data_IF_342515362418
#
_entry.id   IF_342515362418
#
_cell.length_a   1.000
_cell.length_b   1.000
_cell.length_c   1.000
_cell.angle_alpha   90.00
_cell.angle_beta   90.00
_cell.angle_gamma   90.00
#
_symmetry.space_group_name_H-M   'P 1'
#
loop_
_entity.id
_entity.type
_entity.pdbx_description
1 polymer ?
#
# COMPACT_ATOMS: atom_id res chain seq x y z
N UNK A 1 1.07 -6.86 30.46
CA UNK A 1 2.31 -5.95 29.84
C UNK A 1 3.21 -6.87 29.73
N UNK A 2 3.76 -7.42 28.39
CA UNK A 2 5.03 -8.32 28.04
C UNK A 2 6.32 -7.66 28.17
N UNK A 3 6.60 -7.81 29.40
CA UNK A 3 8.58 -7.64 29.06
C UNK A 3 9.48 -8.76 28.50
N UNK A 4 9.99 -7.76 27.19
CA UNK A 4 11.23 -8.75 26.93
C UNK A 4 12.31 -8.48 26.86
N UNK A 5 13.13 -9.01 27.36
CA UNK A 5 14.86 -9.37 27.03
C UNK A 5 15.38 -9.57 25.75
N UNK A 6 16.52 -8.80 25.01
CA UNK A 6 16.92 -9.32 23.89
C UNK A 6 18.19 -9.23 23.91
N UNK A 7 19.14 -10.65 24.59
CA UNK A 7 20.61 -10.22 25.08
C UNK A 7 21.23 -10.28 23.95
N UNK A 8 22.63 -9.59 24.10
CA UNK A 8 23.87 -9.45 23.32
C UNK A 8 23.83 -9.56 21.74
N UNK A 9 22.79 -8.94 21.24
CA UNK A 9 22.26 -8.90 19.69
C UNK A 9 23.27 -8.23 19.02
N UNK A 10 23.38 -7.89 18.11
CA UNK A 10 24.02 -6.87 16.99
C UNK A 10 22.59 -6.25 16.41
N UNK A 11 22.41 -5.22 17.05
CA UNK A 11 21.42 -4.68 17.15
C UNK A 11 21.41 -3.37 16.02
N UNK A 12 20.65 -2.63 15.64
CA UNK A 12 20.80 -1.76 14.90
C UNK A 12 20.26 -0.08 15.30
N UNK A 13 20.76 0.45 15.96
CA UNK A 13 20.71 1.63 16.84
C UNK A 13 21.22 3.26 15.82
N UNK A 14 20.12 3.46 15.52
CA UNK A 14 20.25 4.77 14.62
C UNK A 14 20.98 4.33 13.37
N UNK A 15 22.01 4.33 12.66
CA UNK A 15 22.69 4.44 11.55
C UNK A 15 23.67 2.99 12.06
N UNK A 16 24.14 2.47 13.33
CA UNK A 16 25.30 1.68 13.19
C UNK A 16 24.61 0.58 13.80
N UNK A 17 25.43 -0.78 13.52
CA UNK A 17 25.54 -2.26 14.03
C UNK A 17 26.07 -2.03 15.34
N UNK A 18 25.57 -2.36 16.79
CA UNK A 18 26.20 -2.16 18.11
C UNK A 18 25.56 -3.69 18.52
N UNK A 19 26.50 -4.22 19.13
CA UNK A 19 26.94 -5.23 20.41
C UNK A 19 26.15 -4.58 21.80
N UNK A 20 24.57 -4.86 21.51
CA UNK A 20 24.15 -4.46 22.65
C UNK A 20 22.86 -5.66 23.27
N UNK A 21 22.14 -5.12 24.40
CA UNK A 21 21.06 -5.82 25.06
C UNK A 21 19.88 -4.80 25.14
N UNK A 22 18.64 -5.17 24.50
CA UNK A 22 17.38 -4.59 24.63
C UNK A 22 16.58 -4.70 25.64
N UNK A 23 15.69 -4.14 26.25
CA UNK A 23 14.59 -4.08 27.14
C UNK A 23 13.42 -3.75 26.58
N UNK A 24 12.25 -4.58 26.62
CA UNK A 24 10.99 -3.90 25.93
C UNK A 24 10.19 -3.94 27.03
N UNK A 25 8.89 -3.33 27.09
CA UNK A 25 8.17 -3.03 27.84
C UNK A 25 6.89 -2.59 27.00
N UNK A 26 5.99 -3.65 27.05
CA UNK A 26 4.94 -3.31 26.11
C UNK A 26 4.93 -3.31 24.72
N UNK A 27 4.71 -2.21 24.38
CA UNK A 27 5.16 -1.61 22.73
C UNK A 27 6.20 -0.81 22.79
N UNK A 28 7.30 -0.73 23.89
CA UNK A 28 8.03 0.26 23.95
C UNK A 28 9.14 0.09 24.19
N UNK A 29 10.75 0.06 23.46
CA UNK A 29 11.95 0.14 23.94
C UNK A 29 12.17 0.58 24.55
N UNK A 30 11.71 0.23 26.45
CA UNK A 30 12.36 0.65 27.44
C UNK A 30 13.81 0.39 28.10
N UNK A 31 14.43 0.13 27.14
CA UNK A 31 15.70 0.50 27.61
C UNK A 31 17.39 -0.52 26.72
N UNK A 32 18.45 0.07 26.75
CA UNK A 32 19.36 0.00 25.61
C UNK A 32 20.72 -0.17 26.18
N UNK A 33 21.52 -1.23 26.25
CA UNK A 33 22.41 -1.58 26.96
C UNK A 33 21.97 -1.88 28.57
N UNK A 34 20.90 -2.21 29.09
CA UNK A 34 20.69 -2.64 29.88
C UNK A 34 20.51 -4.16 30.53
N UNK A 35 20.83 -4.70 31.95
CA UNK A 35 20.60 -5.86 32.13
C UNK A 35 19.09 -6.22 32.37
N UNK A 36 19.12 -7.49 32.09
CA UNK A 36 18.02 -8.36 32.03
C UNK A 36 17.22 -8.10 32.94
N UNK A 37 17.57 -7.51 33.92
CA UNK A 37 16.52 -7.08 35.12
C UNK A 37 15.24 -8.28 35.54
N UNK A 38 13.67 -7.33 35.47
CA UNK A 38 12.93 -8.56 35.88
C UNK A 38 12.14 -8.70 34.53
N UNK A 39 12.64 -9.10 33.33
CA UNK A 39 11.60 -9.32 32.12
C UNK A 39 11.47 -10.97 32.07
N UNK A 40 9.99 -11.19 32.10
CA UNK A 40 9.23 -12.29 32.01
C UNK A 40 10.33 -13.57 31.10
N UNK A 41 10.23 -12.57 29.89
CA UNK A 41 10.66 -13.63 28.34
C UNK A 41 12.30 -13.23 28.30
N UNK A 42 13.23 -13.70 27.90
CA UNK A 42 14.54 -13.76 27.16
C UNK A 42 14.83 -14.36 26.21
N UNK A 43 15.23 -13.27 25.30
CA UNK A 43 15.72 -14.36 23.69
C UNK A 43 16.90 -14.06 23.91
N UNK A 44 18.06 -15.65 23.43
CA UNK A 44 19.05 -14.67 23.06
C UNK A 44 19.17 -14.81 21.85
N UNK A 45 19.74 -13.76 21.72
CA UNK A 45 20.39 -12.34 20.53
C UNK A 45 21.66 -12.75 19.89
N UNK A 46 22.35 -13.12 20.76
CA UNK A 46 23.78 -13.38 20.64
C UNK A 46 24.14 -13.92 19.33
N UNK A 47 25.46 -13.32 18.72
CA UNK A 47 25.22 -13.92 16.95
C UNK A 47 24.41 -13.58 15.96
N UNK A 48 23.45 -13.06 16.21
CA UNK A 48 22.20 -13.02 15.90
C UNK A 48 22.02 -10.73 15.37
N UNK A 49 21.67 -10.54 14.48
CA UNK A 49 21.03 -9.47 13.89
C UNK A 49 19.50 -8.85 14.60
N UNK A 50 19.53 -7.75 15.00
CA UNK A 50 18.35 -7.32 16.08
C UNK A 50 17.90 -5.98 15.31
N UNK A 51 17.12 -6.03 14.48
CA UNK A 51 16.85 -5.13 13.52
C UNK A 51 15.27 -4.31 13.60
N UNK A 52 14.95 -3.29 13.41
CA UNK A 52 13.49 -2.57 13.35
C UNK A 52 12.78 -3.34 12.34
N UNK A 53 11.77 -4.22 13.22
CA UNK A 53 10.28 -4.70 12.26
C UNK A 53 10.23 -3.83 11.04
N UNK A 54 9.91 -4.78 9.49
CA UNK A 54 10.39 -4.05 8.40
C UNK A 54 8.76 -3.60 8.30
N UNK A 55 8.98 -2.41 7.59
CA UNK A 55 7.20 -1.55 7.76
C UNK A 55 7.63 -2.08 5.73
N UNK A 56 6.22 -2.82 5.31
CA UNK A 56 6.24 -2.92 3.65
C UNK A 56 4.88 -1.95 3.54
N UNK A 57 5.28 -0.99 2.92
CA UNK A 57 4.25 0.05 2.16
C UNK A 57 3.63 -0.35 1.07
N UNK A 58 4.17 -1.09 0.14
CA UNK A 58 3.75 -1.82 -0.83
C UNK A 58 2.52 -3.26 -1.21
N UNK A 59 3.10 -4.00 -0.40
CA UNK A 59 1.87 -4.74 0.43
C UNK A 59 0.87 -4.92 -0.75
N UNK A 60 1.08 -5.19 -2.39
CA UNK A 60 0.36 -5.96 -2.94
C UNK A 60 -0.23 -7.60 -3.56
N UNK A 61 0.63 -8.21 -2.63
CA UNK A 61 0.52 -9.36 -2.62
C UNK A 61 -0.46 -9.76 -2.39
N UNK A 62 -1.12 -9.76 -1.52
CA UNK A 62 -1.96 -10.51 -1.06
C UNK A 62 -3.14 -10.45 -1.45
N UNK A 63 -3.38 -9.46 -2.74
CA UNK A 63 -4.10 -10.14 -3.93
C UNK A 63 -4.68 -11.72 -4.38
N UNK A 64 -3.20 -12.09 -4.69
CA UNK A 64 -2.88 -13.47 -4.96
C UNK A 64 -3.33 -14.45 -4.03
N UNK A 65 -3.57 -13.99 -2.42
CA UNK A 65 -4.02 -14.71 -1.48
C UNK A 65 -5.97 -14.58 -1.69
N UNK A 66 -6.91 -13.45 -2.33
CA UNK A 66 -7.65 -13.22 -2.34
C UNK A 66 -7.87 -14.08 -3.86
N UNK A 67 -7.48 -13.61 -4.69
CA UNK A 67 -7.74 -14.32 -6.43
C UNK A 67 -6.94 -14.85 -7.02
N UNK A 68 -5.83 -16.05 -6.50
CA UNK A 68 -4.88 -16.98 -6.80
C UNK A 68 -4.87 -17.10 -8.50
N UNK A 69 -6.08 -17.27 -9.06
CA UNK A 69 -6.52 -17.13 -10.29
C UNK A 69 -7.71 -16.41 -10.80
N UNK A 70 -7.74 -16.00 -11.86
CA UNK A 70 -8.73 -15.36 -12.31
C UNK A 70 -10.45 -16.04 -12.27
N UNK A 71 -10.98 -15.41 -11.82
CA UNK A 71 -12.40 -16.14 -11.49
C UNK A 71 -12.41 -17.19 -10.22
N UNK A 72 -11.57 -17.15 -9.59
CA UNK A 72 -11.61 -17.92 -8.03
C UNK A 72 -11.33 -16.77 -7.81
N UNK A 73 -12.42 -16.95 -6.61
CA UNK A 73 -11.92 -15.81 -5.21
C UNK A 73 -12.16 -17.21 -3.87
N UNK A 74 -11.40 -16.24 -3.08
CA UNK A 74 -11.45 -16.63 -1.93
C UNK A 74 -11.90 -15.90 -0.53
N UNK A 75 -12.34 -16.12 0.55
CA UNK A 75 -12.69 -15.16 1.54
C UNK A 75 -11.93 -14.02 1.97
N UNK A 76 -12.20 -13.10 1.44
CA UNK A 76 -11.15 -11.75 1.96
C UNK A 76 -10.62 -11.92 3.34
N UNK A 77 -11.37 -12.45 4.71
CA UNK A 77 -11.02 -12.52 6.26
C UNK A 77 -9.99 -13.91 6.28
N UNK A 78 -9.96 -14.95 4.73
CA UNK A 78 -8.82 -16.28 5.29
C UNK A 78 -7.55 -15.83 4.58
N UNK A 79 -8.06 -14.65 3.54
CA UNK A 79 -6.72 -13.94 2.83
C UNK A 79 -5.95 -13.32 3.29
N UNK A 80 -6.62 -12.36 4.36
CA UNK A 80 -5.76 -11.69 4.86
C UNK A 80 -5.06 -12.39 6.35
N UNK A 81 -5.44 -13.04 7.06
CA UNK A 81 -5.13 -13.59 7.89
C UNK A 81 -3.78 -14.81 7.29
N UNK A 82 -3.94 -15.46 6.24
CA UNK A 82 -2.66 -15.92 5.72
C UNK A 82 -1.74 -14.71 5.47
N UNK A 83 -1.94 -13.63 4.62
CA UNK A 83 -1.08 -12.80 4.82
C UNK A 83 -0.42 -12.30 5.87
N UNK A 84 -1.17 -11.99 6.95
CA UNK A 84 -0.84 -11.49 8.45
C UNK A 84 0.40 -12.56 9.20
N UNK A 85 0.25 -13.73 8.57
CA UNK A 85 1.28 -14.82 9.03
C UNK A 85 2.14 -15.53 8.05
N UNK A 86 2.28 -14.55 7.12
CA UNK A 86 3.72 -14.65 6.02
C UNK A 86 4.16 -13.21 5.86
N UNK A 87 3.46 -11.91 6.65
CA UNK A 87 4.22 -11.17 6.72
C UNK A 87 4.70 -11.12 7.96
N UNK A 88 4.33 -11.44 8.91
CA UNK A 88 5.20 -11.88 10.22
C UNK A 88 6.15 -13.09 10.43
N UNK A 89 6.23 -13.75 9.27
CA UNK A 89 7.39 -14.78 9.66
C UNK A 89 8.53 -14.10 8.53
N UNK A 90 8.25 -13.20 7.87
CA UNK A 90 9.10 -12.64 7.23
C UNK A 90 9.78 -11.79 7.57
N UNK A 91 9.39 -11.01 9.18
CA UNK A 91 10.09 -9.67 9.74
C UNK A 91 9.30 -9.00 9.42
N UNK A 92 8.37 -8.28 8.53
CA UNK A 92 7.38 -7.37 8.53
C UNK A 92 6.56 -7.10 9.45
N UNK A 93 6.64 -6.38 10.11
CA UNK A 93 5.78 -5.95 11.34
C UNK A 93 4.66 -4.96 10.95
N UNK A 94 5.21 -4.22 10.23
CA UNK A 94 3.76 -3.13 9.94
C UNK A 94 3.49 -3.58 8.21
N UNK A 95 2.39 -3.63 7.62
CA UNK A 95 1.97 -3.69 6.46
C UNK A 95 1.25 -2.93 6.38
N UNK A 96 0.97 -2.08 5.20
CA UNK A 96 -0.24 -1.48 4.27
C UNK A 96 -0.17 -2.11 3.21
N UNK A 97 -1.41 -2.73 3.25
CA UNK A 97 -2.91 -3.45 2.08
C UNK A 97 -2.38 -2.69 0.72
N UNK A 98 -1.71 -2.49 -0.10
CA UNK A 98 -2.02 -1.91 -0.93
C UNK A 98 -3.19 -2.41 -2.36
N UNK A 99 -4.65 -1.10 -2.53
CA UNK A 99 -5.65 -1.86 -3.12
C UNK A 99 -5.73 -1.15 -3.85
N UNK A 100 -5.79 -1.74 -4.96
CA UNK A 100 -6.33 -0.86 -6.05
C UNK A 100 -8.08 -0.54 -5.83
N UNK A 101 -8.46 0.53 -6.61
CA UNK A 101 -9.50 1.20 -6.54
C UNK A 101 -9.43 1.85 -7.76
N UNK A 102 -9.88 0.83 -9.11
CA UNK A 102 -10.01 1.09 -10.72
C UNK A 102 -11.48 1.26 -10.92
N UNK A 103 -11.41 2.22 -12.20
CA UNK A 103 -12.79 2.12 -13.07
C UNK A 103 -13.06 0.64 -13.51
N UNK A 104 -12.21 -0.46 -13.81
CA UNK A 104 -12.48 -1.77 -13.37
C UNK A 104 -13.45 -2.74 -12.91
N UNK A 105 -14.24 -3.14 -13.03
CA UNK A 105 -15.06 -4.31 -12.23
C UNK A 105 -14.13 -5.29 -11.60
N UNK A 106 -14.59 -5.94 -10.85
CA UNK A 106 -14.15 -7.54 -10.61
C UNK A 106 -12.90 -7.31 -9.40
N UNK A 107 -11.73 -7.37 -8.98
CA UNK A 107 -10.65 -7.57 -8.10
C UNK A 107 -10.10 -5.76 -7.76
N UNK A 108 -10.36 -5.09 -8.84
CA UNK A 108 -9.85 -3.68 -8.68
C UNK A 108 -11.19 -3.00 -8.19
N UNK A 109 -11.74 -3.45 -8.23
CA UNK A 109 -13.47 -2.41 -8.37
C UNK A 109 -13.78 -1.66 -7.40
N UNK A 110 -14.36 -0.60 -6.66
CA UNK A 110 -14.33 0.34 -6.16
C UNK A 110 -15.37 -0.75 -5.02
N UNK A 111 -16.16 -1.82 -5.01
CA UNK A 111 -16.58 -2.99 -4.12
C UNK A 111 -15.85 -3.49 -3.77
N UNK A 112 -14.76 -4.56 -4.04
CA UNK A 112 -13.69 -4.66 -3.86
C UNK A 112 -13.12 -4.54 -2.44
N UNK A 113 -12.15 -2.93 -3.05
CA UNK A 113 -12.09 -2.07 -1.95
C UNK A 113 -12.43 -1.73 -0.77
N UNK A 114 -13.79 -1.37 -1.06
CA UNK A 114 -14.92 -0.93 0.34
C UNK A 114 -14.82 -2.39 1.01
N UNK A 115 -14.71 -3.44 0.40
CA UNK A 115 -14.99 -4.84 1.57
C UNK A 115 -13.67 -5.34 2.16
N UNK A 116 -12.53 -4.83 1.55
CA UNK A 116 -11.52 -5.40 2.01
C UNK A 116 -11.53 -4.30 3.24
N UNK A 117 -11.63 -2.72 2.88
CA UNK A 117 -11.03 -1.76 4.42
C UNK A 117 -12.30 -2.48 5.17
N UNK A 118 -13.53 -2.48 5.28
CA UNK A 118 -13.96 -3.27 6.18
C UNK A 118 -13.51 -4.61 6.54
N UNK A 119 -13.22 -5.60 6.29
CA UNK A 119 -12.48 -6.75 6.52
C UNK A 119 -11.33 -6.21 7.40
N UNK A 120 -10.11 -5.18 6.85
CA UNK A 120 -9.23 -4.91 7.52
C UNK A 120 -9.77 -4.38 8.79
N UNK A 121 -10.58 -3.32 8.81
CA UNK A 121 -10.95 -2.77 10.11
C UNK A 121 -11.68 -3.74 10.99
N UNK A 122 -12.65 -4.97 10.66
CA UNK A 122 -12.98 -6.01 11.71
C UNK A 122 -11.96 -6.98 12.15
N UNK A 123 -10.91 -7.61 11.59
CA UNK A 123 -10.00 -8.46 11.98
C UNK A 123 -8.52 -7.89 12.37
N UNK A 124 -8.57 -6.05 12.25
CA UNK A 124 -7.28 -5.80 12.90
C UNK A 124 -7.09 -6.26 14.37
N UNK A 125 -7.62 -6.19 15.05
CA UNK A 125 -7.21 -6.67 16.41
C UNK A 125 -6.69 -8.12 16.61
N UNK A 126 -6.69 -8.77 15.64
CA UNK A 126 -6.10 -10.02 15.33
C UNK A 126 -5.40 -10.26 14.55
N UNK A 127 -4.93 -9.78 13.76
CA UNK A 127 -3.63 -9.55 13.25
C UNK A 127 -2.36 -9.42 14.28
N UNK A 128 -1.21 -10.39 13.59
CA UNK A 128 -0.10 -10.21 14.50
C UNK A 128 0.98 -8.83 14.13
N UNK A 129 0.76 -8.15 13.02
CA UNK A 129 1.39 -6.82 12.01
C UNK A 129 0.56 -6.32 12.55
N UNK A 130 1.10 -4.56 12.74
CA UNK A 130 0.63 -3.33 12.02
C UNK A 130 0.13 -3.26 10.38
N UNK A 131 -1.54 -3.90 10.75
CA UNK A 131 -2.17 -3.72 9.39
C UNK A 131 -2.83 -2.11 9.20
N UNK A 132 -2.29 -2.05 7.79
CA UNK A 132 -2.87 -0.74 7.47
C UNK A 132 -3.85 -0.75 6.27
N UNK A 133 -4.62 -0.01 5.89
CA UNK A 133 -5.08 0.22 4.54
C UNK A 133 -4.65 0.76 3.68
N UNK A 134 -4.07 0.99 2.34
CA UNK A 134 -3.08 1.85 1.70
C UNK A 134 -4.64 1.83 0.15
N UNK A 135 -5.34 3.02 -0.46
CA UNK A 135 -5.95 3.00 -1.70
C UNK A 135 -4.89 3.16 -2.53
N UNK A 136 -5.27 2.45 -3.36
CA UNK A 136 -4.62 2.79 -4.72
C UNK A 136 -5.76 3.72 -5.88
N UNK A 137 -6.04 4.75 -5.81
CA UNK A 137 -6.60 5.39 -6.77
C UNK A 137 -6.48 5.55 -7.84
N UNK A 138 -6.94 4.77 -9.19
CA UNK A 138 -7.01 4.67 -10.36
C UNK A 138 -7.42 6.42 -10.82
N UNK A 139 -6.54 7.23 -11.27
CA UNK A 139 -6.99 8.61 -11.41
C UNK A 139 -8.47 8.81 -12.41
N UNK A 140 -8.76 7.73 -13.65
CA UNK A 140 -9.85 7.55 -14.31
C UNK A 140 -10.89 7.19 -14.00
N UNK A 141 -10.91 6.64 -12.50
CA UNK A 141 -11.77 6.00 -12.03
C UNK A 141 -13.09 7.06 -10.79
N UNK A 142 -13.33 8.11 -11.79
CA UNK A 142 -14.20 9.77 -11.50
C UNK A 142 -15.42 9.14 -10.70
N UNK A 143 -15.93 7.40 -11.11
CA UNK A 143 -17.43 7.33 -10.39
C UNK A 143 -17.57 6.81 -9.23
N UNK A 144 -15.84 6.78 -8.39
CA UNK A 144 -15.61 6.16 -6.91
C UNK A 144 -15.28 7.59 -6.25
N UNK A 145 -14.82 8.89 -6.81
CA UNK A 145 -14.63 10.11 -6.27
C UNK A 145 -15.36 10.19 -4.66
N UNK A 146 -16.48 10.13 -5.27
CA UNK A 146 -17.25 10.81 -3.43
C UNK A 146 -17.48 9.88 -2.35
N UNK A 147 -17.45 8.40 -3.12
CA UNK A 147 -16.72 7.42 -1.86
C UNK A 147 -15.24 7.36 -1.76
N UNK A 148 -14.59 7.98 -2.13
CA UNK A 148 -13.16 7.66 -1.82
C UNK A 148 -12.96 9.01 -0.88
N UNK A 149 -13.55 10.12 -1.60
CA UNK A 149 -13.52 11.35 -0.02
C UNK A 149 -14.34 11.19 0.66
N UNK A 150 -15.26 10.39 1.20
CA UNK A 150 -15.89 9.49 2.10
C UNK A 150 -14.72 9.17 3.15
N UNK A 151 -13.90 7.95 2.55
CA UNK A 151 -13.45 7.00 3.06
C UNK A 151 -12.29 7.82 3.69
N UNK A 152 -11.73 9.01 3.03
CA UNK A 152 -10.79 10.20 3.29
C UNK A 152 -10.92 10.51 5.37
N UNK A 153 -11.97 11.75 4.36
CA UNK A 153 -12.93 12.15 5.42
C UNK A 153 -13.24 11.58 6.95
N UNK A 154 -13.69 9.87 6.59
CA UNK A 154 -14.06 9.15 8.06
C UNK A 154 -12.56 8.80 8.54
N UNK A 155 -11.45 9.15 7.88
CA UNK A 155 -10.23 8.47 8.76
C UNK A 155 -9.80 7.23 8.44
N UNK A 156 -10.35 6.45 7.53
CA UNK A 156 -10.48 5.15 7.04
C UNK A 156 -9.31 4.86 5.86
N UNK A 157 -8.58 5.76 5.30
CA UNK A 157 -7.60 5.42 4.48
C UNK A 157 -5.99 5.95 5.46
N UNK A 158 -5.45 4.94 5.63
CA UNK A 158 -4.14 5.03 6.31
C UNK A 158 -2.86 5.44 5.99
N UNK A 159 -2.95 5.32 4.34
CA UNK A 159 -2.47 5.75 3.25
C UNK A 159 -3.03 6.07 1.23
N UNK A 160 -2.78 6.83 0.96
CA UNK A 160 -3.42 7.14 -0.42
C UNK A 160 -2.46 7.63 -1.57
N UNK A 161 -2.62 6.60 -2.67
CA UNK A 161 -2.27 6.83 -3.53
C UNK A 161 -2.56 6.98 -4.71
N UNK A 162 -2.35 8.16 -5.71
CA UNK A 162 -2.55 8.63 -7.28
C UNK A 162 -2.27 7.23 -8.04
N UNK A 163 -2.54 6.72 -9.22
CA UNK A 163 -1.83 5.82 -10.20
C UNK A 163 -2.66 6.18 -11.63
N UNK A 164 -1.67 6.45 -12.28
CA UNK A 164 -2.67 6.64 -13.73
C UNK A 164 -2.04 5.14 -14.93
N UNK A 165 -2.73 4.66 -15.07
CA UNK A 165 -2.16 3.58 -15.84
C UNK A 165 -3.34 3.92 -17.32
N UNK A 166 -3.57 4.38 -17.12
CA UNK A 166 -5.09 4.92 -18.21
C UNK A 166 -3.84 5.01 -20.38
N UNK A 167 -2.74 5.82 -20.06
CA UNK A 167 -2.09 5.52 -21.50
C UNK A 167 -1.56 4.12 -21.19
N UNK A 168 -0.83 3.64 -20.51
CA UNK A 168 -0.88 2.10 -20.93
C UNK A 168 -1.71 1.28 -21.06
N UNK A 169 -2.74 1.21 -21.00
CA UNK A 169 -4.16 0.34 -20.97
C UNK A 169 -4.50 0.63 -22.64
N UNK A 170 -4.35 1.87 -22.88
CA UNK A 170 -5.01 2.62 -24.63
C UNK A 170 -3.77 1.79 -25.34
N UNK A 171 -2.07 1.69 -24.90
CA UNK A 171 -1.43 1.12 -25.60
C UNK A 171 -1.48 -0.03 -25.85
N UNK A 172 -1.74 -0.74 -24.46
CA UNK A 172 -2.38 -2.38 -24.56
C UNK A 172 -3.52 -2.94 -25.30
N UNK A 173 -4.41 -2.20 -25.76
CA UNK A 173 -6.10 -2.67 -26.58
C UNK A 173 -5.09 -3.29 -27.70
N UNK A 174 -4.25 -2.73 -28.41
CA UNK A 174 -3.90 -2.64 -29.70
C UNK A 174 -3.29 -4.21 -29.61
N UNK A 175 -2.71 -4.59 -28.33
CA UNK A 175 -1.72 -5.70 -28.25
C UNK A 175 -2.66 -6.98 -27.57
N UNK A 176 -3.17 -7.67 -28.31
CA UNK A 176 -4.05 -9.07 -28.21
C UNK A 176 -3.46 -9.75 -27.03
N UNK A 177 -2.15 -10.19 -26.84
CA UNK A 177 -2.21 -10.98 -25.42
C UNK A 177 -2.27 -10.01 -24.33
N UNK A 178 -1.91 -8.50 -24.37
CA UNK A 178 -2.13 -8.06 -22.80
C UNK A 178 -3.46 -7.74 -22.81
N UNK A 179 -4.53 -7.25 -24.09
CA UNK A 179 -5.93 -6.96 -23.96
C UNK A 179 -6.68 -8.24 -23.40
N UNK A 180 -6.37 -9.56 -23.90
CA UNK A 180 -7.26 -10.53 -23.08
C UNK A 180 -6.92 -10.47 -21.63
N UNK A 181 -5.76 -10.60 -21.12
CA UNK A 181 -5.50 -10.25 -19.58
C UNK A 181 -6.44 -9.60 -18.88
N UNK A 182 -6.74 -8.16 -19.59
CA UNK A 182 -7.16 -6.99 -18.94
C UNK A 182 -8.64 -7.62 -18.87
N UNK A 183 -9.40 -8.43 -19.87
CA UNK A 183 -10.78 -9.08 -20.17
C UNK A 183 -11.21 -9.88 -19.16
N UNK A 184 -10.15 -10.75 -18.97
CA UNK A 184 -10.07 -11.96 -18.25
C UNK A 184 -10.25 -11.67 -16.81
N UNK A 185 -9.65 -10.46 -16.36
CA UNK A 185 -9.69 -10.41 -14.75
C UNK A 185 -10.49 -9.24 -14.78
N UNK A 186 -11.45 -8.21 -16.06
CA UNK A 186 -12.70 -7.94 -15.38
C UNK A 186 -13.92 -8.98 -14.82
N UNK A 187 -13.76 -10.14 -15.59
CA UNK A 187 -14.80 -10.98 -16.15
C UNK A 187 -16.26 -10.14 -17.08
N UNK A 188 -15.97 -9.07 -17.89
CA UNK A 188 -16.58 -9.02 -18.99
C UNK A 188 -16.34 -9.51 -20.37
N UNK A 189 -17.30 -10.02 -21.12
CA UNK A 189 -17.16 -9.89 -22.68
C UNK A 189 -15.93 -8.88 -23.27
N UNK A 190 -14.81 -9.36 -24.43
CA UNK A 190 -14.42 -8.48 -25.42
C UNK A 190 -14.92 -7.07 -25.32
N UNK A 191 -16.19 -7.16 -25.83
CA UNK A 191 -17.07 -5.90 -26.53
C UNK A 191 -17.71 -4.89 -25.42
N UNK A 192 -17.77 -5.94 -24.27
CA UNK A 192 -18.39 -4.98 -23.54
C UNK A 192 -16.84 -4.09 -22.43
N UNK A 193 -16.00 -4.74 -22.76
CA UNK A 193 -14.52 -4.08 -22.00
C UNK A 193 -14.31 -3.20 -22.86
N UNK A 194 -14.13 -3.30 -24.38
CA UNK A 194 -13.69 -2.06 -25.35
C UNK A 194 -14.67 -0.78 -25.26
N UNK A 195 -15.96 -0.99 -24.88
CA UNK A 195 -17.09 -0.08 -24.44
C UNK A 195 -16.69 0.73 -23.05
N UNK A 196 -16.35 0.00 -22.13
CA UNK A 196 -15.89 0.39 -21.01
C UNK A 196 -14.54 1.29 -20.94
N UNK A 197 -13.54 0.65 -21.72
CA UNK A 197 -12.13 1.82 -22.08
C UNK A 197 -12.59 2.69 -23.01
N UNK A 198 -13.54 2.82 -23.67
CA UNK A 198 -13.95 3.77 -24.56
C UNK A 198 -14.70 4.99 -23.95
N UNK A 199 -15.58 4.49 -22.90
CA UNK A 199 -16.12 5.43 -21.95
C UNK A 199 -15.35 6.21 -20.72
N UNK A 200 -14.26 5.72 -20.15
CA UNK A 200 -13.43 5.90 -19.25
C UNK A 200 -12.51 6.92 -19.90
N UNK A 201 -11.92 7.04 -21.21
CA UNK A 201 -11.00 7.44 -22.25
C UNK A 201 -11.52 8.94 -22.24
N UNK A 202 -13.03 8.59 -22.64
CA UNK A 202 -13.75 9.79 -23.26
C UNK A 202 -14.01 11.33 -22.12
N UNK A 203 -13.80 10.60 -20.94
CA UNK A 203 -13.72 11.78 -19.41
C UNK A 203 -12.26 12.15 -19.09
N UNK A 204 -11.29 11.91 -20.00
CA UNK A 204 -10.12 12.67 -19.47
C UNK A 204 -9.72 13.86 -19.15
N UNK A 205 -10.81 15.10 -19.37
CA UNK A 205 -10.82 16.57 -19.56
C UNK A 205 -11.65 16.13 -17.79
N UNK A 206 -11.70 15.61 -17.25
CA UNK A 206 -12.70 15.54 -15.93
C UNK A 206 -11.67 15.09 -14.77
N UNK A 207 -10.81 14.51 -15.67
CA UNK A 207 -9.58 13.45 -14.48
C UNK A 207 -8.65 14.56 -13.37
N UNK A 208 -8.04 16.03 -14.67
CA UNK A 208 -7.20 16.42 -13.32
C UNK A 208 -8.44 17.51 -11.90
N UNK A 209 -9.54 17.76 -12.38
CA UNK A 209 -9.97 18.28 -11.31
C UNK A 209 -10.72 17.66 -10.16
N UNK A 210 -10.60 16.31 -10.80
CA UNK A 210 -11.54 15.26 -9.50
C UNK A 210 -9.88 15.03 -8.80
N UNK A 211 -8.66 14.46 -9.21
CA UNK A 211 -7.57 14.48 -8.90
C UNK A 211 -7.27 15.26 -7.62
N UNK A 212 -7.91 16.62 -8.06
CA UNK A 212 -7.61 17.71 -7.52
C UNK A 212 -8.12 18.40 -6.23
N UNK A 213 -9.40 17.59 -6.15
CA UNK A 213 -10.36 17.70 -4.76
C UNK A 213 -10.32 16.65 -4.06
N UNK A 214 -9.53 15.41 -4.67
CA UNK A 214 -9.41 14.41 -3.76
C UNK A 214 -7.80 14.86 -2.71
N UNK A 215 -6.88 15.40 -3.72
CA UNK A 215 -6.10 16.03 -2.86
C UNK A 215 -6.19 16.82 -1.96
N UNK A 216 -7.12 17.57 -2.35
CA UNK A 216 -7.30 18.33 -1.10
C UNK A 216 -7.81 17.80 0.03
N UNK A 217 -8.96 17.02 -0.23
CA UNK A 217 -10.09 16.48 0.74
C UNK A 217 -8.50 15.20 1.48
N UNK A 218 -7.74 14.81 0.71
CA UNK A 218 -6.89 13.93 1.59
C UNK A 218 -5.85 14.47 2.70
N UNK A 219 -5.62 16.43 1.92
CA UNK A 219 -5.02 17.04 3.00
C UNK A 219 -5.76 17.71 4.24
N UNK A 220 -6.93 17.77 3.85
CA UNK A 220 -7.79 18.17 5.03
C UNK A 220 -7.85 17.26 5.94
N UNK A 221 -8.04 16.04 5.64
CA UNK A 221 -7.91 14.75 6.26
C UNK A 221 -6.51 14.65 7.11
N UNK A 222 -5.20 15.29 7.08
CA UNK A 222 -3.99 14.70 7.26
C UNK A 222 -3.92 13.11 6.62
N UNK A 223 -4.37 12.49 6.02
CA UNK A 223 -3.76 11.47 4.98
C UNK A 223 -2.42 11.35 4.45
N UNK A 224 -1.38 10.87 4.23
CA UNK A 224 -0.47 10.99 3.80
C UNK A 224 -0.94 10.61 2.06
N UNK A 225 -0.18 11.10 1.23
CA UNK A 225 -0.75 10.69 -0.05
C UNK A 225 1.17 10.71 -0.90
N UNK A 226 1.14 9.50 -1.88
CA UNK A 226 1.83 9.60 -3.28
C UNK A 226 1.45 9.41 -4.14
N UNK A 227 2.65 9.37 -5.63
CA UNK A 227 1.92 8.91 -6.89
C UNK A 227 3.20 7.49 -7.48
N UNK A 228 2.34 7.01 -7.63
CA UNK A 228 2.69 5.97 -8.76
C UNK A 228 2.99 5.64 -9.71
N UNK A 229 4.38 5.39 -9.97
CA UNK A 229 4.54 4.94 -11.59
C UNK A 229 5.26 5.92 -12.12
N UNK A 230 5.72 7.21 -11.50
CA UNK A 230 6.24 8.65 -12.20
C UNK A 230 6.90 8.15 -13.61
N UNK A 231 6.08 8.49 -14.44
CA UNK A 231 6.89 8.53 -15.68
C UNK A 231 7.64 10.02 -16.31
N UNK A 232 8.02 10.78 -15.72
CA UNK A 232 8.44 12.11 -16.16
C UNK A 232 8.93 13.15 -14.51
N UNK A 233 9.95 13.89 -14.41
CA UNK A 233 10.17 14.64 -13.58
C UNK A 233 9.02 16.30 -13.53
N UNK A 234 8.41 16.05 -14.33
CA UNK A 234 7.09 17.10 -14.86
C UNK A 234 6.07 16.65 -14.05
N UNK A 235 5.53 15.42 -13.93
CA UNK A 235 4.52 14.31 -13.64
C UNK A 235 4.81 14.17 -12.48
N UNK A 236 6.30 13.95 -11.73
CA UNK A 236 6.26 13.59 -9.98
C UNK A 236 6.24 15.36 -9.09
N UNK A 237 6.42 16.40 -10.15
CA UNK A 237 6.65 17.79 -9.61
C UNK A 237 5.25 18.47 -9.56
N UNK A 238 4.04 17.76 -10.25
CA UNK A 238 2.70 18.14 -10.31
C UNK A 238 2.53 17.50 -9.51
N UNK A 239 1.98 16.36 -8.79
CA UNK A 239 1.82 15.43 -7.99
C UNK A 239 2.46 16.35 -6.37
N UNK A 240 3.78 16.36 -6.29
CA UNK A 240 3.95 17.01 -5.34
C UNK A 240 3.55 18.67 -5.01
N UNK A 241 3.18 19.38 -6.03
CA UNK A 241 2.24 20.57 -5.93
C UNK A 241 1.33 19.96 -5.24
N UNK A 242 0.60 19.14 -5.46
CA UNK A 242 -0.98 18.21 -4.85
C UNK A 242 -1.00 17.87 -3.42
N UNK A 243 0.22 17.82 -2.93
CA UNK A 243 1.00 17.66 -1.62
C UNK A 243 1.06 15.98 -1.39
N UNK A 244 1.35 15.10 -2.79
CA UNK A 244 1.98 13.87 -2.16
C UNK A 244 3.19 13.87 -2.45
N UNK A 245 4.00 13.40 -1.06
CA UNK A 245 4.93 13.76 -0.88
C UNK A 245 6.63 12.46 -1.12
N UNK A 246 5.63 11.21 -1.10
CA UNK A 246 6.31 10.13 -1.56
C UNK A 246 6.20 9.50 -2.45
N UNK A 247 6.90 9.32 -3.60
CA UNK A 247 7.48 8.62 -5.20
C UNK A 247 7.57 7.05 -4.98
N UNK A 248 6.38 6.55 -5.25
CA UNK A 248 6.59 4.97 -5.79
C UNK A 248 6.47 4.79 -6.54
N UNK A 249 7.61 3.59 -6.77
CA UNK A 249 8.07 3.27 -8.09
C UNK A 249 8.60 4.49 -9.50
N UNK A 250 9.33 5.35 -9.58
CA UNK A 250 9.53 5.99 -10.46
C UNK A 250 9.86 5.23 -11.43
N UNK A 251 9.70 5.30 -12.58
CA UNK A 251 9.88 4.55 -13.44
C UNK A 251 10.90 4.31 -14.26
N UNK A 252 12.06 5.45 -14.34
CA UNK A 252 13.17 5.36 -14.78
C UNK A 252 14.15 6.45 -13.83
N UNK A 253 14.98 6.38 -13.80
CA UNK A 253 16.27 6.80 -13.37
C UNK A 253 16.32 8.27 -13.11
N UNK A 254 15.76 8.99 -14.29
CA UNK A 254 15.89 10.39 -14.33
C UNK A 254 14.64 10.94 -13.15
N UNK A 255 13.48 10.41 -13.57
CA UNK A 255 12.62 10.63 -12.53
C UNK A 255 12.92 10.04 -10.41
N UNK A 256 13.45 9.09 -10.58
CA UNK A 256 13.76 9.00 -9.41
C UNK A 256 15.07 9.57 -8.74
N UNK A 257 15.83 10.19 -9.25
CA UNK A 257 17.08 11.03 -9.34
C UNK A 257 15.83 12.64 -8.90
N UNK A 258 15.06 12.86 -9.45
CA UNK A 258 14.08 13.67 -9.30
C UNK A 258 13.39 14.17 -8.18
N UNK A 259 12.90 12.85 -7.96
CA UNK A 259 12.33 12.79 -6.27
C UNK A 259 13.55 12.69 -4.77
N UNK A 260 14.46 11.84 -5.02
CA UNK A 260 15.17 12.32 -4.44
C UNK A 260 15.96 13.64 -3.75
N UNK A 261 16.16 14.19 -5.13
CA UNK A 261 16.32 15.82 -4.85
C UNK A 261 15.93 16.53 -4.34
N UNK A 262 14.83 16.14 -4.35
CA UNK A 262 13.55 17.07 -4.00
C UNK A 262 13.20 16.61 -2.25
N UNK A 263 13.86 15.57 -1.63
CA UNK A 263 13.49 15.44 -0.51
C UNK A 263 12.18 14.70 -0.89
N UNK A 264 11.70 13.99 -1.06
CA UNK A 264 10.28 13.09 -1.43
C UNK A 264 11.03 11.92 -1.01
N UNK A 265 10.18 11.30 0.00
CA UNK A 265 10.19 9.93 0.88
C UNK A 265 9.94 8.59 -0.08
#
# INVERSE_FOLDING_TARGET
MTDIFLEGGRALIGTELVETSLAVSGQDIAGIDTSRGRARLAIDARSLLVLPGIVDLHGDAFERQMMPRAGVDFPIDVALADSDRQAISNGITTVFHATTCSWEPGLRSAGNARGLMEAIERQRPQFAADTRFHLRHETYNLDAENEIAQWLSEGRVDLFAFNDHMDGTVADMAKPRKRNRMVERTGLSAEEFDRLVERVVSRADEVSASVSRLAATARAAEVRMLSHDDATPAMRQEFRELGALIAEFPINEETAQAAAHHGDA
#
